data_IF_351124723812
#
_entry.id   IF_351124723812
#
_cell.length_a   1.000
_cell.length_b   1.000
_cell.length_c   1.000
_cell.angle_alpha   90.00
_cell.angle_beta   90.00
_cell.angle_gamma   90.00
#
_symmetry.space_group_name_H-M   'P 1'
#
loop_
_entity.id
_entity.type
_entity.pdbx_description
1 polymer ?
#
# COMPACT_ATOMS: atom_id res chain seq x y z
N UNK A 1 -10.66 -2.83 13.29
CA UNK A 1 -10.69 -1.53 13.46
C UNK A 1 -10.31 -0.95 12.36
N UNK A 2 -10.90 0.64 12.33
CA UNK A 2 -10.34 1.29 10.83
C UNK A 2 -9.37 2.23 11.35
N UNK A 3 -8.61 2.68 10.23
CA UNK A 3 -7.99 3.32 10.71
C UNK A 3 -8.24 4.92 10.76
N UNK A 4 -7.47 5.77 11.32
CA UNK A 4 -8.47 7.14 11.25
C UNK A 4 -9.13 7.52 10.37
N UNK A 5 -10.55 7.74 9.74
CA UNK A 5 -11.19 8.47 9.02
C UNK A 5 -11.28 9.82 9.37
N UNK A 6 -11.62 10.85 7.82
CA UNK A 6 -11.93 11.85 7.77
C UNK A 6 -12.95 12.63 7.21
N UNK A 7 -13.87 13.20 8.25
CA UNK A 7 -14.89 14.10 7.69
C UNK A 7 -14.50 15.32 6.24
N UNK A 8 -13.77 15.40 6.06
CA UNK A 8 -12.41 16.78 5.34
C UNK A 8 -11.83 15.80 4.32
N UNK A 9 -11.79 16.26 3.16
CA UNK A 9 -11.15 15.46 1.80
C UNK A 9 -10.63 16.49 0.83
N UNK A 10 -9.65 16.86 0.85
CA UNK A 10 -9.24 17.96 -0.60
C UNK A 10 -9.45 16.85 -2.49
N UNK A 11 -10.25 17.52 -2.75
CA UNK A 11 -10.47 17.34 -4.22
C UNK A 11 -9.65 17.58 -5.47
N UNK A 12 -8.67 17.17 -5.64
CA UNK A 12 -7.48 17.53 -6.51
C UNK A 12 -7.96 18.02 -8.05
N UNK A 13 -9.59 17.41 -8.62
CA UNK A 13 -9.91 18.05 -9.70
C UNK A 13 -10.48 19.49 -9.63
N UNK A 14 -11.37 19.78 -8.53
CA UNK A 14 -11.96 21.26 -8.06
C UNK A 14 -10.80 22.01 -7.52
N UNK A 15 -10.00 21.50 -6.58
CA UNK A 15 -9.19 22.45 -5.85
C UNK A 15 -9.34 22.69 -4.62
N UNK A 16 -10.69 22.14 -3.99
CA UNK A 16 -11.22 22.58 -3.25
C UNK A 16 -11.51 21.40 -2.04
N UNK A 17 -11.75 21.85 -0.79
CA UNK A 17 -11.86 20.79 0.31
C UNK A 17 -13.30 20.25 0.30
N UNK A 18 -13.51 19.11 0.40
CA UNK A 18 -15.09 18.62 0.07
C UNK A 18 -15.38 18.23 2.04
N UNK A 19 -16.48 18.54 2.12
CA UNK A 19 -17.20 17.85 3.70
C UNK A 19 -18.29 17.02 3.37
N UNK A 20 -18.14 15.63 4.38
CA UNK A 20 -19.01 14.67 4.26
C UNK A 20 -19.38 14.89 5.86
N UNK A 21 -20.97 14.55 6.12
CA UNK A 21 -21.71 14.04 7.29
C UNK A 21 -20.87 13.06 8.26
N UNK A 22 -20.30 12.21 7.40
CA UNK A 22 -20.00 11.16 8.35
C UNK A 22 -18.21 10.88 7.62
N UNK A 23 -17.46 10.17 8.30
CA UNK A 23 -16.35 10.15 8.18
C UNK A 23 -15.86 8.99 6.92
N UNK A 24 -15.21 9.70 5.97
CA UNK A 24 -14.71 8.65 4.67
C UNK A 24 -13.93 7.83 4.71
N UNK A 25 -13.78 6.45 5.34
CA UNK A 25 -12.90 5.39 5.25
C UNK A 25 -11.98 5.09 4.36
N UNK A 26 -10.93 5.29 4.33
CA UNK A 26 -9.54 5.12 3.99
C UNK A 26 -8.63 3.98 4.41
N UNK A 27 -8.76 2.86 4.33
CA UNK A 27 -7.64 1.74 4.11
C UNK A 27 -6.44 2.16 3.64
N UNK A 28 -5.39 1.52 4.48
CA UNK A 28 -3.75 2.28 4.21
C UNK A 28 -3.30 0.89 3.11
N UNK A 29 -3.09 0.73 1.98
CA UNK A 29 -2.66 -0.55 1.43
C UNK A 29 -1.41 -0.06 1.15
N UNK A 30 -0.94 0.95 1.23
CA UNK A 30 0.29 1.96 0.68
C UNK A 30 1.50 1.38 1.49
N UNK A 31 1.83 -0.09 1.22
CA UNK A 31 3.15 -0.69 1.75
C UNK A 31 3.76 -2.11 0.99
N UNK A 32 3.09 -1.80 -0.35
CA UNK A 32 4.05 -2.28 -1.30
C UNK A 32 3.18 -4.04 -1.72
N UNK A 33 3.48 -4.75 -0.29
CA UNK A 33 3.14 -5.60 -0.14
C UNK A 33 4.77 -7.14 -0.37
N UNK A 34 4.72 -8.06 -0.40
CA UNK A 34 5.91 -8.96 -0.53
C UNK A 34 5.31 -9.25 -2.17
N UNK A 35 6.30 -9.50 -3.04
CA UNK A 35 6.18 -9.81 -4.64
C UNK A 35 7.36 -10.74 -4.84
N UNK A 36 6.51 -11.55 -5.36
CA UNK A 36 7.48 -12.74 -6.43
C UNK A 36 7.12 -12.68 -8.20
N UNK A 37 7.88 -12.62 -8.72
CA UNK A 37 8.24 -12.71 -10.59
C UNK A 37 8.76 -13.33 -11.06
N UNK A 38 8.59 -13.91 -12.18
CA UNK A 38 9.86 -14.54 -12.65
C UNK A 38 9.92 -13.84 -14.32
N UNK A 39 11.69 -13.56 -14.21
CA UNK A 39 11.94 -13.05 -15.27
C UNK A 39 11.78 -13.34 -16.66
N UNK A 40 11.56 -12.51 -17.45
CA UNK A 40 11.19 -12.76 -19.31
C UNK A 40 12.30 -13.69 -19.76
N UNK A 41 13.72 -13.45 -18.98
CA UNK A 41 14.59 -13.94 -19.60
C UNK A 41 14.92 -15.54 -18.68
N UNK A 42 14.20 -15.86 -18.18
CA UNK A 42 14.09 -17.07 -17.36
C UNK A 42 13.91 -18.14 -18.61
N UNK A 43 15.01 -19.97 -18.37
CA UNK A 43 14.97 -20.40 -19.40
C UNK A 43 13.85 -21.90 -18.54
N UNK A 44 13.26 -21.85 -17.17
CA UNK A 44 12.61 -22.57 -16.88
C UNK A 44 11.50 -21.89 -16.11
N UNK A 45 10.73 -21.12 -16.92
CA UNK A 45 9.37 -20.57 -16.96
C UNK A 45 7.87 -21.24 -16.18
N UNK A 46 7.84 -22.11 -16.57
CA UNK A 46 6.54 -23.02 -15.55
C UNK A 46 7.16 -23.89 -14.70
N UNK A 47 8.17 -23.90 -14.58
CA UNK A 47 8.61 -24.75 -13.04
C UNK A 47 8.76 -23.27 -12.16
N UNK A 48 9.30 -22.14 -12.66
CA UNK A 48 9.26 -20.68 -11.62
C UNK A 48 7.53 -20.58 -11.33
N UNK A 49 6.91 -20.18 -11.82
CA UNK A 49 5.52 -20.24 -12.36
C UNK A 49 4.57 -20.89 -11.50
N UNK A 50 4.65 -22.38 -11.30
CA UNK A 50 4.46 -23.41 -10.28
C UNK A 50 4.82 -23.28 -9.08
N UNK A 51 6.35 -22.81 -9.05
CA UNK A 51 6.61 -22.48 -7.60
C UNK A 51 5.80 -21.54 -6.99
N UNK A 52 5.78 -20.47 -7.37
CA UNK A 52 5.17 -19.30 -7.17
C UNK A 52 3.50 -19.68 -6.58
N UNK A 53 2.72 -20.68 -7.41
CA UNK A 53 1.47 -20.70 -7.68
C UNK A 53 1.46 -21.20 -6.02
N UNK A 54 2.49 -22.19 -6.02
CA UNK A 54 2.45 -23.52 -4.89
C UNK A 54 2.38 -22.65 -3.45
N UNK A 55 3.47 -21.17 -3.49
CA UNK A 55 3.98 -20.72 -2.71
C UNK A 55 2.70 -19.83 -2.04
N UNK A 56 2.05 -19.68 -3.51
CA UNK A 56 1.00 -18.38 -2.92
C UNK A 56 -0.35 -19.13 -2.44
N UNK A 57 -0.01 -20.63 -2.35
CA UNK A 57 -1.67 -21.69 -2.25
C UNK A 57 -2.15 -21.22 -1.28
N UNK A 58 -3.50 -21.45 -1.07
CA UNK A 58 -4.35 -21.42 0.64
C UNK A 58 -3.51 -22.15 1.83
N UNK A 59 -3.52 -22.89 1.34
CA UNK A 59 -2.76 -24.26 1.95
C UNK A 59 -1.23 -23.55 2.69
N UNK A 60 -0.66 -23.25 1.84
CA UNK A 60 1.45 -22.85 1.77
C UNK A 60 1.14 -21.26 2.63
N UNK A 61 0.30 -20.93 2.36
CA UNK A 61 0.37 -19.07 2.64
C UNK A 61 -0.14 -18.89 3.91
N UNK A 62 -1.32 -19.72 3.98
CA UNK A 62 -2.07 -19.98 5.37
C UNK A 62 -1.22 -20.54 6.47
N UNK A 63 -0.67 -21.46 6.12
CA UNK A 63 0.66 -22.17 6.98
C UNK A 63 2.01 -20.86 7.21
N UNK A 64 1.99 -19.66 6.10
CA UNK A 64 3.05 -19.03 6.59
C UNK A 64 2.58 -17.89 7.14
N UNK A 65 1.22 -17.34 7.15
CA UNK A 65 0.42 -16.73 7.81
C UNK A 65 0.65 -16.86 9.21
N UNK A 66 0.82 -18.47 9.98
CA UNK A 66 0.50 -18.35 11.39
C UNK A 66 1.92 -19.08 12.21
N UNK A 67 2.69 -18.79 11.00
CA UNK A 67 4.17 -19.41 11.18
C UNK A 67 5.36 -18.18 11.76
N UNK A 68 5.95 -17.62 13.15
CA UNK A 68 6.66 -16.41 13.41
C UNK A 68 7.91 -17.13 12.29
N UNK A 69 8.45 -15.29 12.14
CA UNK A 69 9.85 -15.46 11.49
C UNK A 69 9.31 -15.43 10.20
N UNK A 70 8.41 -15.43 9.52
CA UNK A 70 7.81 -16.09 7.94
C UNK A 70 7.36 -14.14 7.41
N UNK A 71 6.93 -13.06 8.55
CA UNK A 71 6.58 -12.03 7.84
C UNK A 71 5.50 -11.71 7.10
N UNK A 72 4.57 -12.92 6.66
CA UNK A 72 3.44 -13.00 5.84
C UNK A 72 2.37 -12.34 7.39
N UNK A 73 1.34 -11.67 6.08
CA UNK A 73 0.53 -11.38 7.36
C UNK A 73 -0.79 -12.16 6.25
N UNK A 74 -2.10 -11.76 6.65
CA UNK A 74 -3.61 -11.99 5.92
C UNK A 74 -3.10 -11.16 5.03
N UNK A 75 -3.76 -11.67 3.13
CA UNK A 75 -4.21 -11.07 2.67
C UNK A 75 -4.98 -11.87 1.47
N UNK A 76 -5.38 -13.14 1.65
CA UNK A 76 -6.25 -13.74 1.03
C UNK A 76 -7.80 -13.93 2.02
N UNK A 77 -8.91 -13.86 1.59
CA UNK A 77 -10.05 -14.05 1.94
C UNK A 77 -10.24 -15.50 2.89
N UNK A 78 -9.38 -16.50 2.57
CA UNK A 78 -9.35 -17.80 2.95
C UNK A 78 -8.50 -17.28 4.35
N UNK A 79 -7.23 -16.95 4.66
CA UNK A 79 -6.70 -16.43 5.86
C UNK A 79 -7.50 -15.95 7.03
N UNK A 80 -8.66 -14.58 6.69
CA UNK A 80 -9.16 -14.25 7.17
C UNK A 80 -10.50 -15.57 7.70
N UNK A 81 -10.89 -16.43 7.21
CA UNK A 81 -11.94 -17.46 7.43
C UNK A 81 -11.35 -18.62 8.28
N UNK A 82 -10.81 -18.92 8.08
CA UNK A 82 -9.94 -20.10 8.54
C UNK A 82 -9.69 -19.96 10.45
N UNK A 83 -10.60 -20.08 11.31
CA UNK A 83 -10.20 -19.79 12.40
C UNK A 83 -9.30 -20.77 13.49
N UNK A 84 -9.49 -21.83 13.15
CA UNK A 84 -9.38 -23.33 13.74
C UNK A 84 -7.57 -23.04 13.50
N UNK A 85 -6.78 -22.58 12.17
CA UNK A 85 -5.65 -22.08 12.26
C UNK A 85 -5.08 -21.26 13.25
N UNK A 86 -5.43 -19.84 13.21
CA UNK A 86 -5.50 -19.06 14.32
C UNK A 86 -5.46 -19.30 15.78
N UNK A 87 -6.40 -20.55 15.93
CA UNK A 87 -6.54 -20.51 17.64
C UNK A 87 -5.32 -21.14 17.95
N UNK A 88 -3.81 -21.20 17.72
CA UNK A 88 -3.28 -21.90 18.14
C UNK A 88 -2.53 -20.65 18.77
N UNK A 89 -2.47 -19.35 18.06
CA UNK A 89 -1.66 -18.05 18.66
C UNK A 89 -2.77 -17.00 19.44
N UNK A 90 -4.19 -17.17 18.96
CA UNK A 90 -5.12 -15.94 19.63
C UNK A 90 -6.04 -16.75 20.65
N UNK A 91 -6.29 -16.17 20.96
CA UNK A 91 -7.96 -16.68 21.81
C UNK A 91 -8.88 -16.21 20.91
N UNK A 92 -10.16 -16.96 21.02
CA UNK A 92 -11.18 -16.60 19.70
C UNK A 92 -11.40 -15.08 19.78
N UNK A 93 -11.61 -14.52 20.92
CA UNK A 93 -12.31 -12.78 20.57
C UNK A 93 -10.69 -11.83 19.66
N UNK A 94 -9.62 -12.54 20.14
CA UNK A 94 -7.89 -11.87 19.30
C UNK A 94 -7.94 -12.28 17.86
N UNK A 95 -8.32 -13.76 17.86
CA UNK A 95 -8.53 -13.90 16.67
C UNK A 95 -9.43 -13.40 15.26
N UNK A 96 -10.83 -12.76 16.63
CA UNK A 96 -12.32 -12.16 15.38
C UNK A 96 -11.75 -10.71 15.18
N UNK A 97 -11.14 -10.06 16.07
CA UNK A 97 -10.01 -8.83 16.07
C UNK A 97 -9.70 -8.48 15.25
N UNK A 98 -8.78 -9.37 15.14
CA UNK A 98 -7.39 -9.47 13.90
C UNK A 98 -7.80 -9.87 13.13
N UNK A 99 -8.46 -11.09 12.49
CA UNK A 99 -8.86 -11.32 10.63
C UNK A 99 -9.93 -10.42 10.55
N UNK A 100 -11.13 -9.99 11.50
CA UNK A 100 -11.82 -9.11 11.24
C UNK A 100 -11.32 -7.16 10.45
N UNK A 101 -10.28 -6.71 11.03
CA UNK A 101 -9.88 -6.00 11.08
C UNK A 101 -8.65 -6.14 9.73
N UNK A 102 -8.09 -7.15 9.12
CA UNK A 102 -7.54 -7.64 7.97
C UNK A 102 -8.12 -7.76 6.61
N UNK A 103 -9.58 -8.34 6.98
CA UNK A 103 -10.47 -8.40 6.29
C UNK A 103 -11.24 -7.22 5.67
N UNK A 104 -11.51 -6.59 6.64
CA UNK A 104 -12.50 -5.04 6.37
C UNK A 104 -11.18 -4.65 5.76
N UNK A 105 -9.86 -4.47 6.30
CA UNK A 105 -9.16 -3.32 5.45
C UNK A 105 -8.53 -3.57 4.15
N UNK A 106 -8.32 -5.44 4.24
CA UNK A 106 -8.33 -5.87 2.28
C UNK A 106 -9.17 -5.92 1.62
N UNK A 107 -10.68 -5.89 2.09
CA UNK A 107 -11.85 -5.73 1.07
C UNK A 107 -12.58 -4.56 0.84
N UNK A 108 -11.62 -3.15 1.30
CA UNK A 108 -12.41 -1.86 1.63
C UNK A 108 -12.37 -1.12 -0.08
N UNK A 109 -13.55 -0.65 0.09
CA UNK A 109 -13.96 -0.13 -1.22
C UNK A 109 -13.14 1.12 -1.53
N UNK A 110 -12.71 1.84 -0.35
CA UNK A 110 -11.16 2.92 -0.55
C UNK A 110 -10.12 2.44 -0.39
N UNK A 111 -8.79 2.52 -1.24
CA UNK A 111 -7.95 2.49 -0.57
C UNK A 111 -7.01 3.44 -0.92
N UNK A 112 -5.78 3.99 0.04
CA UNK A 112 -5.00 4.36 -0.74
C UNK A 112 -3.34 3.55 -0.79
N UNK A 113 -3.28 3.44 -2.11
CA UNK A 113 -2.93 2.79 -2.86
C UNK A 113 -0.53 3.11 -2.78
N UNK A 114 -0.07 2.40 -2.78
CA UNK A 114 1.22 3.10 -2.55
C UNK A 114 1.79 3.58 -4.31
N UNK A 115 2.83 4.60 -3.58
CA UNK A 115 3.12 5.66 -5.15
C UNK A 115 3.88 4.70 -6.13
N UNK A 116 3.50 4.31 -7.10
CA UNK A 116 4.36 3.28 -7.71
C UNK A 116 5.11 3.96 -9.04
N UNK A 117 5.82 4.70 -8.78
CA UNK A 117 6.45 5.41 -10.09
C UNK A 117 7.60 5.13 -10.03
N UNK A 118 8.46 4.55 -10.98
CA UNK A 118 9.77 4.82 -11.43
C UNK A 118 10.60 5.80 -10.73
N UNK A 119 11.62 5.50 -9.86
CA UNK A 119 12.15 6.87 -8.91
C UNK A 119 11.48 6.90 -7.86
N UNK A 120 10.69 6.00 -7.30
CA UNK A 120 9.62 6.22 -5.92
C UNK A 120 10.76 6.57 -4.99
N UNK A 121 11.70 5.52 -4.57
CA UNK A 121 12.62 6.35 -3.32
C UNK A 121 13.20 7.94 -3.52
N UNK A 122 13.46 8.62 -4.58
CA UNK A 122 13.64 9.13 -4.76
C UNK A 122 12.86 10.71 -4.25
N UNK A 123 11.52 10.27 -4.86
CA UNK A 123 10.44 11.21 -4.04
C UNK A 123 10.13 11.05 -2.22
N UNK A 124 10.51 9.72 -2.14
CA UNK A 124 10.36 9.42 -0.53
C UNK A 124 11.50 9.88 -0.12
N UNK A 125 12.74 10.14 -0.31
CA UNK A 125 13.69 10.16 0.13
C UNK A 125 13.74 11.90 0.24
N UNK A 126 12.93 12.69 -0.37
CA UNK A 126 12.64 14.49 -0.60
C UNK A 126 11.71 14.32 0.55
N UNK A 127 10.59 13.74 0.65
CA UNK A 127 9.88 13.90 1.66
C UNK A 127 10.36 13.54 3.30
N UNK A 128 11.10 12.16 3.31
CA UNK A 128 11.82 12.08 4.52
C UNK A 128 12.48 12.75 5.23
N UNK A 129 13.33 13.90 4.29
CA UNK A 129 14.34 14.93 4.64
C UNK A 129 13.48 16.04 5.36
N UNK A 130 12.44 16.27 4.45
CA UNK A 130 11.74 17.57 4.60
C UNK A 130 10.82 17.33 6.20
N UNK A 131 10.33 16.38 6.03
CA UNK A 131 9.62 15.79 7.33
C UNK A 131 10.33 15.86 8.50
N UNK A 132 11.54 15.72 8.41
CA UNK A 132 12.49 15.46 9.35
C UNK A 132 12.94 16.10 9.65
N UNK A 133 12.59 17.42 9.15
CA UNK A 133 13.33 18.82 9.60
C UNK A 133 11.78 19.77 10.46
N UNK A 134 10.65 19.47 9.46
CA UNK A 134 9.94 20.49 10.36
C UNK A 134 9.37 19.24 11.43
N UNK A 135 9.57 18.36 11.85
CA UNK A 135 9.65 17.49 13.52
C UNK A 135 10.81 17.95 14.12
N UNK A 136 11.78 18.05 13.87
CA UNK A 136 12.72 18.81 14.54
C UNK A 136 12.11 20.25 14.81
N UNK A 137 11.30 20.93 14.02
CA UNK A 137 11.11 22.47 14.53
C UNK A 137 12.22 22.98 13.79
N UNK A 138 12.52 22.76 12.94
CA UNK A 138 14.43 23.71 11.91
C UNK A 138 13.35 24.62 10.84
N UNK A 139 12.09 23.72 10.54
CA UNK A 139 11.41 24.56 9.76
C UNK A 139 9.99 24.73 10.09
N UNK A 140 9.29 25.34 9.12
CA UNK A 140 7.37 25.07 9.22
C UNK A 140 7.12 24.26 8.05
N UNK A 141 5.90 23.50 8.97
CA UNK A 141 4.77 22.75 8.00
C UNK A 141 4.58 22.79 6.18
N UNK A 142 4.67 24.23 6.04
CA UNK A 142 3.98 24.63 4.90
C UNK A 142 5.86 24.76 4.25
N UNK A 143 6.52 25.45 4.96
CA UNK A 143 7.97 25.30 4.09
C UNK A 143 8.57 23.81 3.45
N UNK A 144 8.64 22.81 4.28
CA UNK A 144 8.80 21.46 4.44
C UNK A 144 8.16 21.08 3.17
N UNK A 145 6.60 21.14 3.28
CA UNK A 145 5.67 20.67 2.03
C UNK A 145 6.00 21.69 0.66
N UNK A 146 6.19 22.95 0.76
CA UNK A 146 6.42 23.46 -0.66
C UNK A 146 7.13 23.03 -0.91
N UNK A 147 9.10 22.70 -0.28
CA UNK A 147 10.25 22.31 -0.94
C UNK A 147 9.59 20.53 -1.30
N UNK A 148 9.37 20.13 -0.97
CA UNK A 148 8.70 18.42 -0.89
C UNK A 148 7.95 18.87 -2.13
N UNK A 149 7.10 19.80 -2.39
CA UNK A 149 6.39 19.91 -4.01
C UNK A 149 7.19 20.11 -5.28
N UNK A 150 7.84 20.82 -4.65
CA UNK A 150 9.17 21.47 -5.84
C UNK A 150 10.21 20.56 -6.46
N UNK A 151 10.58 19.50 -5.57
CA UNK A 151 11.46 18.72 -5.56
C UNK A 151 10.54 17.58 -6.12
N UNK A 152 9.74 17.27 -5.92
CA UNK A 152 8.69 16.36 -6.92
C UNK A 152 8.23 16.68 -8.23
N UNK A 153 8.15 17.70 -8.54
CA UNK A 153 8.19 18.64 -9.68
C UNK A 153 9.47 18.23 -10.63
N UNK A 154 10.55 19.02 -9.85
CA UNK A 154 11.90 18.42 -10.51
C UNK A 154 12.19 17.17 -10.77
N UNK A 155 12.10 16.13 -10.36
CA UNK A 155 12.07 14.60 -10.18
C UNK A 155 11.22 14.13 -11.25
N UNK A 156 9.77 14.98 -11.21
CA UNK A 156 8.89 14.47 -12.45
C UNK A 156 9.30 14.55 -13.58
N UNK A 157 10.07 15.99 -13.72
CA UNK A 157 10.35 16.36 -15.01
C UNK A 157 11.50 15.62 -15.32
N UNK A 158 12.53 15.34 -14.68
CA UNK A 158 13.46 14.48 -14.91
C UNK A 158 13.54 13.52 -15.37
N UNK A 159 12.11 12.41 -15.24
CA UNK A 159 12.05 11.21 -15.71
C UNK A 159 10.92 11.37 -16.79
N UNK A 160 10.75 12.37 -16.59
CA UNK A 160 9.76 12.64 -17.73
C UNK A 160 7.95 12.86 -17.39
N UNK A 161 7.65 13.77 -17.56
CA UNK A 161 6.26 14.16 -16.54
C UNK A 161 5.25 12.98 -17.94
N UNK A 162 5.06 13.01 -18.84
CA UNK A 162 4.31 12.25 -19.33
C UNK A 162 4.48 10.45 -19.05
N UNK A 163 6.14 10.73 -18.99
CA UNK A 163 6.34 8.70 -18.98
C UNK A 163 5.86 8.66 -17.61
N UNK A 164 6.08 9.74 -16.33
CA UNK A 164 5.19 9.11 -14.79
C UNK A 164 3.67 9.52 -14.87
N UNK A 165 3.51 9.92 -15.72
CA UNK A 165 1.84 10.07 -15.97
C UNK A 165 1.33 8.52 -16.01
N UNK A 166 1.72 7.94 -17.46
CA UNK A 166 1.72 7.00 -18.09
C UNK A 166 1.98 5.81 -16.86
N UNK A 167 3.07 5.66 -15.96
CA UNK A 167 2.89 4.96 -14.86
C UNK A 167 2.09 4.94 -14.00
N UNK A 168 1.83 5.95 -13.46
CA UNK A 168 1.12 6.17 -12.38
C UNK A 168 -0.78 5.89 -12.41
N UNK A 169 -0.78 5.96 -14.19
CA UNK A 169 -2.59 5.58 -14.38
C UNK A 169 -2.54 4.01 -14.94
N UNK A 170 -1.38 3.65 -15.27
CA UNK A 170 -0.70 2.19 -15.43
C UNK A 170 -1.01 0.95 -13.42
N UNK A 171 -0.28 1.91 -13.26
CA UNK A 171 -0.50 1.46 -11.57
C UNK A 171 -2.02 1.72 -10.90
N UNK A 172 -2.83 2.25 -11.28
CA UNK A 172 -4.01 2.06 -11.30
C UNK A 172 -5.11 1.56 -12.10
N UNK A 173 -4.80 0.90 -12.96
CA UNK A 173 -5.40 0.26 -13.71
C UNK A 173 -6.18 1.37 -14.70
N UNK A 174 -6.10 2.37 -14.98
CA UNK A 174 -6.71 3.76 -15.86
C UNK A 174 -5.67 3.19 -17.16
N UNK A 175 -6.51 3.71 -18.56
CA UNK A 175 -6.06 3.71 -19.94
C UNK A 175 -5.06 4.85 -19.62
N UNK A 176 -4.27 4.66 -20.53
CA UNK A 176 -3.18 5.98 -20.96
C UNK A 176 -4.05 7.19 -21.35
N UNK A 177 -3.03 8.22 -20.90
CA UNK A 177 -3.62 9.64 -21.18
C UNK A 177 -2.45 10.07 -22.44
#
# INVERSE_FOLDING_TARGET
>A
AVLPSATEVYNYKTGEWDSYDTPIDTSFMAFGGWQAAVPASSKKQEAAWDFISTLSSPEVSGQAAVTGGTGVNPYRISHTTDMERWSKLFSEREAQEYLGAQRDAVTADNVALDMRLPGYFSYTEILEIELSRALAGDITPQEALDTVAAGWNDLTEQFGRDSQLAAYRASMGLPQK
#
